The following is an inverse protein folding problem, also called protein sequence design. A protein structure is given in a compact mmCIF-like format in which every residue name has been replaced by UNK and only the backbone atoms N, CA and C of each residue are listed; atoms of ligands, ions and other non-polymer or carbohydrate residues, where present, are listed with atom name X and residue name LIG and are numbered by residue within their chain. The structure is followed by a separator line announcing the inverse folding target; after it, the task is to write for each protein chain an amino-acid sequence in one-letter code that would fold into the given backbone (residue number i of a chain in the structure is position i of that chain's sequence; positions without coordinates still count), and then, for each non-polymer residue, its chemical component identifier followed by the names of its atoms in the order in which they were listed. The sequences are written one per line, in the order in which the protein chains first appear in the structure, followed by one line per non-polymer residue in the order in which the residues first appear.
data_IF_803887354365
#
_entry.id   IF_803887354365
#
_cell.length_a   1.000
_cell.length_b   1.000
_cell.length_c   1.000
_cell.angle_alpha   90.00
_cell.angle_beta   90.00
_cell.angle_gamma   90.00
#
_symmetry.space_group_name_H-M   'P 1'
#
loop_
_entity.id
_entity.type
_entity.pdbx_description
1 polymer ?
#
# COMPACT_ATOMS: atom_id res chain seq x y z
N UNK A 1 14.02 22.57 17.29
CA UNK A 1 14.10 21.41 17.49
C UNK A 1 12.50 20.70 18.04
N UNK A 2 11.63 20.15 16.83
CA UNK A 2 10.46 19.65 16.94
C UNK A 2 10.67 18.34 17.32
N UNK A 3 10.21 18.06 18.16
CA UNK A 3 10.08 16.30 19.07
C UNK A 3 9.14 15.75 18.05
N UNK A 4 9.45 14.24 17.85
CA UNK A 4 8.80 13.61 16.96
C UNK A 4 7.25 13.64 17.67
N UNK A 5 6.43 13.65 17.27
CA UNK A 5 5.01 13.58 17.88
C UNK A 5 4.62 11.57 18.37
N UNK A 6 4.70 11.21 19.51
CA UNK A 6 4.99 10.24 19.71
C UNK A 6 3.28 9.53 19.29
N UNK A 7 3.06 9.39 18.31
CA UNK A 7 1.72 8.68 17.93
C UNK A 7 1.56 7.43 19.00
N UNK A 8 0.43 7.92 19.72
CA UNK A 8 -0.05 6.68 20.88
C UNK A 8 -1.16 6.02 20.26
N UNK A 9 -0.24 5.20 19.42
CA UNK A 9 -1.22 4.05 18.80
C UNK A 9 -1.82 3.05 19.93
N UNK A 10 -3.25 3.08 19.31
CA UNK A 10 -4.25 1.98 20.79
C UNK A 10 -3.73 0.56 20.35
N UNK A 11 -4.36 -0.30 21.60
CA UNK A 11 -3.81 -1.52 22.01
C UNK A 11 -4.40 -2.31 20.47
N UNK A 12 -5.91 -1.82 19.81
CA UNK A 12 -5.93 -2.55 18.58
C UNK A 12 -5.07 -2.66 17.15
N UNK A 13 -4.48 -1.24 17.06
CA UNK A 13 -3.97 -1.47 16.16
C UNK A 13 -2.33 -2.13 16.13
N UNK A 14 -1.71 -1.81 17.35
CA UNK A 14 -0.41 -2.97 17.21
C UNK A 14 -1.26 -4.39 17.08
N UNK A 15 -2.44 -5.01 17.34
CA UNK A 15 -2.28 -6.45 17.53
C UNK A 15 -3.14 -6.25 16.14
N UNK A 16 -3.50 -5.29 15.23
CA UNK A 16 -3.93 -5.60 13.65
C UNK A 16 -2.67 -5.76 12.82
N UNK A 17 -1.42 -4.85 13.01
CA UNK A 17 -0.05 -4.70 12.89
C UNK A 17 0.73 -5.96 13.11
N UNK A 18 0.50 -6.94 14.04
CA UNK A 18 1.17 -8.39 14.51
C UNK A 18 0.16 -9.06 13.36
N UNK A 19 -1.16 -8.98 13.29
CA UNK A 19 -1.83 -9.87 12.67
C UNK A 19 -1.59 -9.72 10.98
N UNK A 20 -1.05 -9.09 10.83
CA UNK A 20 -0.58 -8.15 9.24
C UNK A 20 0.61 -9.28 8.93
N UNK A 21 1.61 -8.86 9.95
CA UNK A 21 2.99 -9.31 9.89
C UNK A 21 2.83 -11.05 10.01
N UNK A 22 2.29 -11.68 10.54
CA UNK A 22 1.81 -13.19 10.44
C UNK A 22 1.27 -13.70 9.42
N UNK A 23 0.42 -12.82 8.71
CA UNK A 23 -0.79 -13.31 7.96
C UNK A 23 0.18 -13.42 6.48
N UNK A 24 1.43 -12.15 6.20
CA UNK A 24 1.88 -12.17 5.34
C UNK A 24 3.18 -13.18 5.62
N UNK A 25 3.67 -13.52 6.47
CA UNK A 25 4.41 -14.81 6.35
C UNK A 25 4.24 -16.14 6.31
N UNK A 26 2.80 -16.29 7.03
CA UNK A 26 2.06 -17.78 6.57
C UNK A 26 0.93 -17.69 6.08
N UNK A 27 0.50 -16.90 5.12
CA UNK A 27 -0.93 -17.14 4.88
C UNK A 27 -1.94 -16.78 5.85
N UNK A 28 -3.11 -16.59 5.16
CA UNK A 28 -4.12 -16.33 6.07
C UNK A 28 -4.56 -17.30 7.02
N UNK A 29 -4.51 -18.76 6.46
CA UNK A 29 -4.80 -20.31 6.55
C UNK A 29 -3.97 -20.69 7.62
N UNK A 30 -2.68 -20.30 7.69
CA UNK A 30 -1.57 -20.72 8.28
C UNK A 30 -1.65 -20.00 9.32
N UNK A 31 -2.45 -19.05 10.23
CA UNK A 31 -2.56 -18.20 10.94
C UNK A 31 -3.78 -18.67 11.87
N UNK A 32 -3.62 -19.11 13.54
CA UNK A 32 -4.84 -18.88 14.32
C UNK A 32 -4.91 -17.81 15.02
N UNK A 33 -5.86 -17.59 15.54
CA UNK A 33 -6.29 -16.37 16.84
C UNK A 33 -5.63 -16.63 17.95
N UNK A 34 -4.99 -18.14 17.95
CA UNK A 34 -4.14 -18.13 19.31
C UNK A 34 -2.62 -18.12 19.06
N UNK A 35 -1.96 -17.74 17.65
CA UNK A 35 -1.02 -17.77 17.17
C UNK A 35 -1.04 -15.68 17.54
N UNK A 36 -1.74 -15.44 17.32
CA UNK A 36 -1.87 -13.78 17.36
C UNK A 36 -1.98 -13.27 18.41
N UNK A 37 -2.79 -14.10 19.45
CA UNK A 37 -2.92 -13.87 20.72
C UNK A 37 -1.54 -13.66 21.26
N UNK A 38 -0.69 -15.02 21.06
CA UNK A 38 0.67 -15.41 21.52
C UNK A 38 1.51 -14.24 21.20
N UNK A 39 1.45 -13.94 19.88
CA UNK A 39 2.20 -12.81 19.32
C UNK A 39 2.39 -11.31 19.75
N UNK A 40 0.82 -11.20 20.31
CA UNK A 40 0.48 -9.71 21.40
C UNK A 40 0.81 -9.86 22.49
N UNK A 41 0.61 -10.71 22.81
CA UNK A 41 1.13 -11.09 24.19
C UNK A 41 -0.22 -10.93 25.37
N UNK A 42 -1.60 -12.08 24.95
CA UNK A 42 -3.04 -11.96 25.38
C UNK A 42 -3.48 -13.08 24.77
N UNK A 43 -4.42 -13.98 25.36
CA UNK A 43 -5.13 -14.78 25.43
C UNK A 43 -5.93 -14.88 24.12
N UNK A 44 -6.15 -16.11 23.36
CA UNK A 44 -7.45 -16.27 22.56
C UNK A 44 -8.67 -15.31 23.11
N UNK A 45 -9.30 -16.17 23.71
CA UNK A 45 -10.53 -15.50 24.37
C UNK A 45 -10.25 -13.61 24.45
N UNK A 46 -9.13 -13.45 25.12
CA UNK A 46 -9.02 -11.81 24.88
C UNK A 46 -9.11 -11.03 23.57
N UNK A 47 -8.36 -12.00 22.78
CA UNK A 47 -8.51 -11.59 21.45
C UNK A 47 -10.21 -10.99 20.67
N UNK A 48 -10.62 -12.33 21.14
CA UNK A 48 -12.02 -11.91 20.46
C UNK A 48 -13.06 -11.02 21.37
N UNK A 49 -12.85 -10.23 22.41
CA UNK A 49 -13.24 -9.65 22.48
C UNK A 49 -12.82 -8.15 22.09
N UNK A 50 -11.78 -8.24 21.21
CA UNK A 50 -11.43 -7.31 20.67
C UNK A 50 -11.54 -7.34 19.14
N UNK A 51 -11.85 -8.34 18.55
CA UNK A 51 -12.40 -8.75 17.55
C UNK A 51 -13.37 -9.73 17.69
N UNK A 52 -14.86 -9.69 17.51
CA UNK A 52 -15.48 -10.69 17.33
C UNK A 52 -15.76 -11.67 16.30
N UNK A 53 -15.80 -11.33 14.78
CA UNK A 53 -15.73 -11.38 13.50
C UNK A 53 -13.85 -12.62 13.11
N UNK A 54 -12.95 -12.82 14.16
CA UNK A 54 -11.87 -12.85 14.28
C UNK A 54 -11.15 -12.07 12.78
N UNK A 55 -10.49 -13.38 12.71
CA UNK A 55 -9.43 -13.02 11.45
C UNK A 55 -9.78 -11.98 9.95
N UNK A 56 -10.95 -12.33 9.53
CA UNK A 56 -11.73 -11.64 8.45
C UNK A 56 -12.38 -10.01 9.19
N UNK A 57 -12.50 -9.97 10.38
CA UNK A 57 -12.62 -9.06 10.89
C UNK A 57 -11.40 -7.99 11.26
N UNK A 58 -10.27 -8.86 11.70
CA UNK A 58 -9.09 -8.21 11.29
C UNK A 58 -8.26 -8.04 10.29
N UNK A 59 -8.72 -8.42 9.05
CA UNK A 59 -7.50 -8.70 8.09
C UNK A 59 -8.74 -7.38 7.01
N UNK A 60 -9.89 -7.15 7.32
CA UNK A 60 -10.76 -6.02 6.79
C UNK A 60 -10.61 -4.60 7.77
N UNK A 61 -10.28 -4.72 8.83
CA UNK A 61 -9.94 -3.52 9.26
C UNK A 61 -8.15 -2.85 9.00
N UNK A 62 -7.86 -3.77 8.79
CA UNK A 62 -6.21 -3.16 8.40
C UNK A 62 -5.90 -2.94 6.98
N UNK A 63 -7.19 -3.61 5.86
CA UNK A 63 -6.96 -3.24 5.03
C UNK A 63 -7.38 -2.07 4.32
N UNK A 64 -8.52 -1.40 4.81
CA UNK A 64 -9.92 -0.35 3.77
C UNK A 64 -9.22 0.95 4.85
N UNK A 65 -8.48 1.28 5.94
CA UNK A 65 -8.23 1.84 6.65
C UNK A 65 -6.98 2.34 5.63
N UNK A 66 -6.35 1.59 5.39
CA UNK A 66 -4.96 1.82 4.48
C UNK A 66 -5.40 1.88 2.96
N UNK A 67 -6.36 1.12 2.35
CA UNK A 67 -6.66 1.73 1.09
C UNK A 67 -7.18 2.60 0.86
N UNK A 68 -8.53 3.37 1.87
CA UNK A 68 -8.66 4.59 1.87
C UNK A 68 -7.39 5.72 1.90
N UNK A 69 -6.55 5.95 2.97
CA UNK A 69 -5.15 6.86 2.67
C UNK A 69 -5.06 6.48 1.89
N UNK A 70 -4.35 5.69 0.65
CA UNK A 70 -3.36 5.53 -0.44
C UNK A 70 -4.52 6.19 -1.48
N UNK A 71 -5.51 6.22 -1.51
CA UNK A 71 -6.58 6.71 -2.38
C UNK A 71 -6.76 8.43 -2.37
N UNK A 72 -6.94 8.62 -0.94
CA UNK A 72 -6.92 10.10 0.15
C UNK A 72 -5.13 10.72 -0.09
N UNK A 73 -4.46 10.43 -0.15
CA UNK A 73 -2.99 10.91 -0.35
C UNK A 73 -2.60 11.07 -1.80
N UNK A 74 -3.17 10.09 -2.80
CA UNK A 74 -3.33 10.13 -4.15
C UNK A 74 -4.05 11.41 -4.64
N UNK A 75 -5.13 11.82 -4.01
CA UNK A 75 -6.12 12.79 -3.99
C UNK A 75 -5.55 13.94 -3.82
N UNK A 76 -4.75 14.25 -2.66
CA UNK A 76 -4.23 15.02 -2.52
C UNK A 76 -3.15 15.76 -3.25
N UNK A 77 -2.30 14.74 -3.60
CA UNK A 77 -0.99 14.91 -4.49
C UNK A 77 -1.23 15.07 -5.98
N UNK A 78 -2.54 14.62 -6.40
CA UNK A 78 -3.23 14.90 -7.56
C UNK A 78 -3.31 16.27 -7.64
N UNK A 79 -4.32 17.15 -6.43
CA UNK A 79 -4.81 18.22 -7.07
C UNK A 79 -3.45 19.27 -6.35
N UNK A 80 -3.03 19.20 -5.82
CA UNK A 80 -1.35 19.66 -5.49
C UNK A 80 -0.73 20.24 -6.74
N UNK A 81 -0.89 19.14 -7.75
CA UNK A 81 0.03 19.48 -8.70
C UNK A 81 -1.08 19.57 -10.11
N UNK A 82 -2.09 20.13 -9.90
CA UNK A 82 -2.96 20.09 -10.83
C UNK A 82 -2.84 20.65 -12.25
N UNK A 83 -2.26 21.79 -12.30
CA UNK A 83 -1.64 22.07 -13.48
C UNK A 83 -0.05 21.60 -14.04
N UNK A 84 0.49 20.67 -13.35
CA UNK A 84 1.85 20.13 -13.82
C UNK A 84 1.68 18.45 -13.67
N UNK A 85 1.18 17.98 -14.54
CA UNK A 85 1.09 16.44 -14.71
C UNK A 85 2.42 15.81 -14.25
N UNK A 86 3.73 16.22 -14.96
CA UNK A 86 4.94 15.77 -14.85
C UNK A 86 5.20 15.69 -12.78
N UNK A 87 5.05 16.88 -12.53
CA UNK A 87 5.20 16.91 -10.76
C UNK A 87 4.06 16.25 -9.97
N UNK A 88 3.18 16.16 -10.69
CA UNK A 88 1.65 14.77 -10.07
C UNK A 88 2.40 13.29 -10.04
N UNK A 89 2.55 13.50 -11.08
CA UNK A 89 3.55 12.16 -11.59
C UNK A 89 4.30 11.58 -10.69
N UNK A 90 5.05 12.53 -10.39
CA UNK A 90 6.28 12.20 -9.34
C UNK A 90 5.94 12.06 -7.99
N UNK A 91 5.23 13.01 -7.69
CA UNK A 91 4.56 13.35 -5.97
C UNK A 91 3.62 12.05 -5.75
N UNK A 92 2.95 11.21 -6.87
CA UNK A 92 2.31 10.24 -6.82
C UNK A 92 3.01 8.49 -6.60
N UNK A 93 4.64 8.93 -7.34
CA UNK A 93 5.50 7.94 -7.71
C UNK A 93 5.94 7.73 -6.01
N UNK A 94 6.17 9.00 -5.55
CA UNK A 94 6.98 9.10 -4.11
C UNK A 94 6.39 8.84 -3.26
N UNK A 95 5.23 8.93 -3.18
CA UNK A 95 4.07 8.60 -2.12
C UNK A 95 4.08 7.32 -2.41
N UNK A 96 3.43 6.53 -2.79
CA UNK A 96 3.21 4.89 -3.36
C UNK A 96 4.74 4.20 -2.35
N UNK A 97 5.98 5.08 -3.52
CA UNK A 97 7.31 3.82 -2.95
C UNK A 97 7.50 3.98 -1.62
N UNK A 98 7.33 5.13 -0.64
CA UNK A 98 7.20 5.56 1.00
C UNK A 98 6.38 4.69 1.65
N UNK A 99 5.03 4.36 1.01
CA UNK A 99 4.07 3.79 1.64
C UNK A 99 4.64 1.63 1.22
N UNK A 100 5.63 1.48 -0.14
CA UNK A 100 5.41 0.50 -0.27
C UNK A 100 6.50 -0.04 0.62
N UNK A 101 7.88 0.78 1.29
CA UNK A 101 9.01 0.75 1.65
C UNK A 101 8.78 0.63 3.46
N UNK A 102 7.69 1.26 3.48
CA UNK A 102 7.20 1.21 5.10
C UNK A 102 6.17 0.14 5.36
N UNK A 103 5.22 -0.59 4.34
CA UNK A 103 4.33 -0.84 4.79
C UNK A 103 4.57 -2.57 3.89
N UNK A 104 5.60 -3.00 3.68
CA UNK A 104 5.24 -4.47 2.85
C UNK A 104 4.56 -5.56 3.33
N UNK A 105 4.95 -5.68 4.84
CA UNK A 105 3.54 -7.20 4.98
C UNK A 105 2.11 -6.64 4.48
N UNK A 106 1.68 -5.32 4.41
CA UNK A 106 0.44 -4.78 4.07
C UNK A 106 0.22 -5.12 2.51
N UNK A 107 1.37 -4.99 1.37
CA UNK A 107 1.24 -4.93 -0.04
C UNK A 107 1.44 -7.02 0.09
N UNK A 108 1.86 -7.27 0.84
CA UNK A 108 1.89 -8.94 0.53
C UNK A 108 0.46 -9.73 0.86
N UNK A 109 0.01 -9.06 2.20
CA UNK A 109 -1.33 -9.32 2.16
C UNK A 109 -2.06 -9.01 0.82
N UNK A 110 -2.33 -7.97 1.19
CA UNK A 110 -3.20 -7.32 -0.03
C UNK A 110 -3.21 -8.34 -1.78
N UNK A 111 -2.14 -8.78 -2.19
CA UNK A 111 -1.59 -9.35 -2.99
C UNK A 111 -2.33 -11.22 -3.04
N UNK A 112 -1.92 -11.42 -2.07
CA UNK A 112 -2.55 -12.87 -1.71
C UNK A 112 -3.67 -13.64 -1.04
N UNK A 113 -3.71 -12.48 -0.02
CA UNK A 113 -5.11 -12.21 0.88
C UNK A 113 -6.67 -11.82 0.87
N UNK A 114 -6.10 -10.62 -0.12
CA UNK A 114 -7.44 -10.09 -0.58
C UNK A 114 -8.71 -11.15 -0.54
N UNK A 115 -8.91 -12.37 -1.29
CA UNK A 115 -10.11 -13.07 -1.86
C UNK A 115 -10.55 -13.89 -0.81
N UNK A 116 -9.64 -13.77 0.51
CA UNK A 116 -9.96 -14.54 1.79
C UNK A 116 -10.89 -13.92 2.58
N UNK A 117 -11.11 -12.50 2.22
CA UNK A 117 -12.46 -11.42 3.01
C UNK A 117 -13.93 -12.06 2.09
N UNK A 118 -14.53 -11.90 3.24
CA UNK A 118 -16.20 -11.31 2.95
C UNK A 118 -16.49 -11.16 1.67
N UNK A 119 -17.27 -11.13 1.22
CA UNK A 119 -17.62 -10.11 -0.27
C UNK A 119 -17.91 -8.75 -0.14
N UNK A 120 -18.43 -8.29 0.98
CA UNK A 120 -18.71 -6.71 1.25
C UNK A 120 -17.26 -6.03 1.78
N UNK A 121 -16.81 -6.66 2.84
CA UNK A 121 -15.16 -6.08 2.86
C UNK A 121 -14.05 -5.96 1.46
N UNK A 122 -14.23 -7.41 1.26
CA UNK A 122 -13.42 -7.45 -0.06
C UNK A 122 -14.18 -6.72 -1.27
N UNK A 123 -15.55 -6.28 -2.07
CA UNK A 123 -16.05 -4.68 -2.44
C UNK A 123 -15.46 -3.76 -2.57
N UNK A 124 -15.70 -3.46 -0.98
CA UNK A 124 -15.30 -2.19 -0.42
C UNK A 124 -13.85 -1.30 -1.26
N UNK A 125 -12.57 -2.56 -0.71
CA UNK A 125 -10.89 -2.29 -1.13
C UNK A 125 -10.83 -2.23 -1.96
N UNK A 126 -11.46 -2.70 -3.11
CA UNK A 126 -11.25 -3.13 -4.43
C UNK A 126 -12.00 -1.78 -5.24
N UNK A 127 -12.96 -1.52 -4.50
CA UNK A 127 -13.51 -0.35 -4.91
C UNK A 127 -12.27 1.12 -4.68
N UNK A 128 -11.83 1.10 -3.48
CA UNK A 128 -10.81 2.17 -3.30
C UNK A 128 -9.93 2.19 -4.10
N UNK A 129 -9.10 0.55 -4.37
CA UNK A 129 -7.85 0.45 -5.17
C UNK A 129 -8.43 0.95 -6.56
N UNK A 130 -9.50 0.40 -7.20
CA UNK A 130 -9.48 0.70 -8.20
C UNK A 130 -9.72 2.41 -8.60
N UNK A 131 -10.39 3.41 -7.41
CA UNK A 131 -10.39 4.96 -7.45
C UNK A 131 -8.77 5.36 -7.40
N UNK A 132 -7.61 4.77 -6.50
CA UNK A 132 -6.23 4.84 -6.20
C UNK A 132 -6.19 4.98 -7.90
N UNK A 133 -6.35 3.32 -8.48
CA UNK A 133 -5.84 3.41 -9.84
C UNK A 133 -6.44 4.57 -10.83
N UNK A 134 -7.39 5.06 -10.87
CA UNK A 134 -7.75 5.83 -11.98
C UNK A 134 -7.52 7.59 -11.53
N UNK A 135 -6.47 7.95 -10.40
CA UNK A 135 -5.70 8.70 -10.06
C UNK A 135 -4.64 8.94 -10.93
N UNK A 136 -4.13 7.77 -11.17
CA UNK A 136 -2.55 7.97 -12.33
C UNK A 136 -3.29 7.80 -13.26
N UNK A 137 -4.15 7.21 -13.89
CA UNK A 137 -4.43 7.27 -15.14
C UNK A 137 -5.01 8.54 -15.87
N UNK A 138 -5.58 9.10 -14.58
CA UNK A 138 -5.98 10.90 -14.98
C UNK A 138 -4.91 11.69 -15.30
N UNK A 139 -3.67 11.63 -14.40
CA UNK A 139 -2.11 11.78 -14.52
C UNK A 139 -1.45 11.55 -15.98
N UNK A 140 -1.45 9.92 -15.51
CA UNK A 140 -0.71 9.85 -17.16
C UNK A 140 -1.66 9.97 -18.42
N UNK A 141 -2.98 10.76 -18.54
CA UNK A 141 -3.30 10.67 -19.94
C UNK A 141 -2.62 12.24 -19.90
N UNK A 142 -3.09 13.12 -19.02
CA UNK A 142 -2.99 14.62 -19.07
C UNK A 142 -1.73 14.54 -19.38
N UNK A 143 -0.43 13.74 -18.89
CA UNK A 143 0.86 13.91 -19.41
C UNK A 143 1.27 13.34 -20.98
N UNK A 144 0.66 12.15 -21.16
CA UNK A 144 0.90 11.74 -22.44
C UNK A 144 -0.51 11.61 -23.14
N UNK A 145 -1.21 12.51 -24.08
CA UNK A 145 -2.20 12.87 -24.25
C UNK A 145 -2.54 11.57 -25.51
N UNK A 146 -1.24 11.10 -25.74
CA UNK A 146 -1.17 9.99 -26.88
C UNK A 146 -1.70 8.30 -26.30
N UNK A 147 -1.73 8.61 -25.19
CA UNK A 147 -2.33 7.50 -24.10
C UNK A 147 -3.64 7.09 -23.97
N UNK A 148 -4.42 6.05 -25.26
CA UNK A 148 -5.81 5.36 -24.66
C UNK A 148 -5.99 5.30 -23.11
N UNK A 149 -6.97 5.16 -22.76
CA UNK A 149 -7.58 4.75 -21.29
C UNK A 149 -6.72 3.26 -20.89
N UNK A 150 -7.10 2.41 -21.79
CA UNK A 150 -6.60 1.10 -21.68
C UNK A 150 -4.74 0.86 -21.30
N UNK A 151 -4.16 2.29 -22.34
CA UNK A 151 -2.83 1.89 -22.13
C UNK A 151 -2.56 2.70 -20.93
N UNK A 152 -2.67 3.42 -20.50
CA UNK A 152 -2.49 4.45 -19.42
C UNK A 152 -2.86 3.73 -17.75
N UNK A 153 -4.23 2.47 -17.94
CA UNK A 153 -4.45 1.72 -17.34
C UNK A 153 -3.38 0.81 -17.23
N UNK A 154 -2.98 0.09 -18.22
CA UNK A 154 -1.56 -1.19 -18.15
C UNK A 154 -0.06 -0.51 -17.77
N UNK A 155 0.45 0.52 -17.58
CA UNK A 155 1.34 1.45 -17.37
C UNK A 155 0.89 1.62 -15.81
N UNK A 156 0.01 2.35 -15.45
CA UNK A 156 -0.13 2.49 -14.10
C UNK A 156 -0.12 1.07 -13.19
N UNK A 157 -0.43 0.02 -13.38
CA UNK A 157 -0.64 -1.41 -13.08
C UNK A 157 0.69 -1.99 -13.18
N UNK A 158 1.30 -1.67 -14.23
CA UNK A 158 2.79 -2.11 -14.19
C UNK A 158 3.75 -1.20 -13.20
N UNK A 159 3.93 -0.42 -13.23
CA UNK A 159 4.44 0.91 -12.34
C UNK A 159 3.95 0.00 -10.73
N UNK A 160 2.29 -0.10 -10.57
CA UNK A 160 2.08 -0.64 -9.05
C UNK A 160 3.00 -2.55 -8.80
N UNK A 161 3.48 -3.00 -9.45
CA UNK A 161 3.66 -4.25 -9.84
C UNK A 161 5.75 -3.99 -9.83
N UNK A 162 6.15 -2.94 -10.20
CA UNK A 162 7.28 -2.62 -9.77
C UNK A 162 7.48 -2.22 -8.20
N UNK A 163 6.88 -1.05 -8.15
CA UNK A 163 7.04 -0.28 -6.63
C UNK A 163 6.09 -1.56 -5.98
N UNK A 164 5.50 -2.42 -5.75
CA UNK A 164 4.85 -3.28 -4.72
C UNK A 164 5.65 -4.44 -4.67
N UNK A 165 7.07 -4.45 -5.05
CA UNK A 165 8.07 -5.59 -4.98
C UNK A 165 8.96 -5.65 -3.65
N UNK A 166 8.41 -5.05 -2.69
CA UNK A 166 9.09 -4.56 -1.68
C UNK A 166 9.13 -5.92 -0.95
N UNK A 167 8.03 -6.68 -1.10
CA UNK A 167 7.97 -8.06 -0.07
C UNK A 167 9.06 -9.28 -0.55
N UNK A 168 9.36 -9.06 -1.60
CA UNK A 168 10.29 -9.79 -1.93
C UNK A 168 11.83 -9.53 -1.95
N UNK A 169 12.15 -8.57 -1.58
CA UNK A 169 13.68 -7.51 -1.05
C UNK A 169 13.76 -8.21 0.23
N UNK A 170 14.82 -8.11 0.59
CA UNK A 170 15.52 -9.07 1.88
C UNK A 170 15.44 -8.33 2.84
N UNK A 171 15.65 -8.77 4.27
CA UNK A 171 15.67 -7.88 5.27
C UNK A 171 17.10 -6.58 5.36
N UNK A 172 18.30 -7.17 4.71
CA UNK A 172 19.17 -6.46 4.47
C UNK A 172 19.34 -5.28 3.54
N UNK A 173 18.27 -5.78 2.43
CA UNK A 173 18.39 -4.94 1.50
C UNK A 173 17.31 -3.77 1.62
N UNK A 174 16.46 -3.59 2.85
CA UNK A 174 15.21 -2.86 3.71
C UNK A 174 15.83 -2.61 4.61
N UNK A 175 17.54 -2.48 4.72
CA UNK A 175 18.17 -1.67 5.57
C UNK A 175 18.61 -0.43 4.89
N UNK A 176 18.87 -0.73 3.70
CA UNK A 176 19.15 0.62 2.54
C UNK A 176 18.49 1.43 2.27
N UNK A 177 17.23 1.56 2.83
CA UNK A 177 15.54 1.99 2.52
C UNK A 177 15.71 3.85 1.65
N UNK A 178 16.83 4.35 2.06
CA UNK A 178 16.90 5.48 0.99
C UNK A 178 17.43 5.35 -0.22
N UNK A 179 18.54 4.35 -0.47
CA UNK A 179 18.45 3.49 -1.64
C UNK A 179 17.62 3.19 -2.49
N UNK A 180 17.27 2.60 -1.83
CA UNK A 180 15.57 1.46 -2.76
C UNK A 180 14.63 2.04 -3.05
N UNK A 181 14.66 3.35 -2.15
CA UNK A 181 13.02 4.36 -2.75
C UNK A 181 13.73 4.95 -4.40
N UNK A 182 15.40 5.62 -3.65
CA UNK A 182 15.55 6.51 -5.06
C UNK A 182 15.57 5.10 -6.18
N UNK A 183 16.04 4.10 -6.37
CA UNK A 183 15.78 2.86 -7.10
C UNK A 183 14.51 2.82 -7.89
N UNK A 184 13.64 2.62 -6.62
CA UNK A 184 12.19 2.16 -7.45
C UNK A 184 11.70 3.62 -7.69
N UNK A 185 12.03 4.56 -7.37
CA UNK A 185 11.26 5.84 -7.79
C UNK A 185 11.34 6.51 -9.25
N UNK A 186 13.21 6.07 -9.46
CA UNK A 186 13.63 6.39 -10.54
C UNK A 186 13.15 5.09 -11.83
N UNK A 187 12.99 3.85 -11.33
CA UNK A 187 12.23 2.77 -12.45
C UNK A 187 11.03 2.96 -12.54
N UNK A 188 9.75 3.34 -11.52
CA UNK A 188 8.82 3.58 -11.51
C UNK A 188 8.54 4.64 -12.74
N UNK A 189 9.27 5.87 -13.25
CA UNK A 189 9.44 7.19 -13.72
C UNK A 189 9.84 7.34 -14.77
N UNK A 190 10.59 6.55 -14.84
CA UNK A 190 11.12 6.30 -16.02
C UNK A 190 10.34 5.03 -17.13
N UNK A 191 9.32 4.14 -16.42
CA UNK A 191 8.95 3.21 -17.22
C UNK A 191 7.47 4.40 -17.36
N UNK A 192 7.08 5.68 -16.57
CA UNK A 192 5.85 6.05 -17.00
C UNK A 192 5.81 7.75 -17.82
N UNK A 193 6.87 8.10 -17.86
CA UNK A 193 7.56 9.13 -18.41
C UNK A 193 9.02 9.08 -19.03
N UNK A 194 8.74 8.59 -20.57
CA UNK A 194 9.92 8.29 -21.13
C UNK A 194 10.72 9.11 -21.24
N UNK A 195 10.31 10.53 -21.44
CA UNK A 195 11.09 11.68 -21.11
C UNK A 195 11.71 12.51 -19.65
N UNK A 196 11.39 11.50 -18.63
CA UNK A 196 11.71 11.94 -17.49
C UNK A 196 13.86 11.35 -17.52
N UNK A 197 14.13 10.95 -18.18
CA UNK A 197 15.72 10.83 -18.50
C UNK A 197 16.34 11.81 -19.36
N UNK A 198 15.12 12.83 -19.76
CA UNK A 198 15.86 13.42 -21.13
C UNK A 198 16.21 14.90 -20.43
N UNK A 199 15.88 15.15 -19.24
CA UNK A 199 16.90 16.39 -18.12
C UNK A 199 17.90 16.18 -17.64
N UNK A 200 19.10 16.99 -18.09
CA UNK A 200 20.06 16.91 -17.82
C UNK A 200 20.33 17.64 -16.26
#
# INVERSE_FOLDING_TARGET
MTTPKVINRSRREEILELAVELFAARGYHGVSMDDIGARAHITGPALYHHFKGGKEEMLAEALIPVSARLLAGGREHTAAHADDPRAALRALVTFHVDFALTSPAVIAVQLHELDRLPSEPRHRIRKLQRSYVEEWVGVLRRLRPELGDTDARVLAHAAFGLMNSTPFLGRDSLAERPRIAELLTEAALSALDPEHRSTP
#
